data_IF_116408418153
#
_entry.id   IF_116408418153
#
_cell.length_a   1.000
_cell.length_b   1.000
_cell.length_c   1.000
_cell.angle_alpha   90.00
_cell.angle_beta   90.00
_cell.angle_gamma   90.00
#
_symmetry.space_group_name_H-M   'P 1'
#
loop_
_entity.id
_entity.type
_entity.pdbx_description
1 polymer ?
#
# COMPACT_ATOMS: atom_id res chain seq x y z
N UNK A 1 -13.19 12.40 14.80
CA UNK A 1 -12.54 11.16 14.51
C UNK A 1 -13.56 10.13 13.45
N UNK A 2 -14.76 9.71 14.05
CA UNK A 2 -15.83 8.92 12.95
C UNK A 2 -15.42 9.17 11.21
N UNK A 3 -15.70 10.74 11.08
CA UNK A 3 -15.56 10.85 9.48
C UNK A 3 -14.57 10.52 8.93
N UNK A 4 -13.21 10.57 9.43
CA UNK A 4 -11.66 9.99 8.80
C UNK A 4 -12.23 8.50 8.96
N UNK A 5 -12.11 7.65 9.79
CA UNK A 5 -12.45 6.09 9.72
C UNK A 5 -13.22 5.66 8.71
N UNK A 6 -14.18 6.22 8.51
CA UNK A 6 -15.25 6.28 7.68
C UNK A 6 -15.24 6.68 5.72
N UNK A 7 -13.92 7.82 6.02
CA UNK A 7 -13.20 7.47 4.19
C UNK A 7 -12.25 6.48 4.01
N UNK A 8 -11.14 6.29 5.31
CA UNK A 8 -10.53 5.04 5.27
C UNK A 8 -10.93 3.82 4.97
N UNK A 9 -12.29 3.52 5.71
CA UNK A 9 -12.78 2.29 4.70
C UNK A 9 -13.10 2.23 3.33
N UNK A 10 -13.63 3.29 3.03
CA UNK A 10 -13.93 3.64 1.62
C UNK A 10 -12.83 3.67 0.76
N UNK A 11 -11.42 4.13 1.18
CA UNK A 11 -10.35 4.09 0.58
C UNK A 11 -9.40 2.95 0.51
N UNK A 12 -9.45 1.66 1.59
CA UNK A 12 -8.77 0.97 1.26
C UNK A 12 -9.24 -0.14 0.00
N UNK A 13 -10.08 -0.42 0.01
CA UNK A 13 -10.74 -1.52 -1.20
C UNK A 13 -10.32 -0.54 -2.09
N UNK A 14 -10.69 0.54 -2.76
CA UNK A 14 -10.37 1.33 -3.75
C UNK A 14 -8.63 1.34 -4.04
N UNK A 15 -7.96 1.36 -2.81
CA UNK A 15 -6.94 1.45 -3.21
C UNK A 15 -5.93 0.04 -3.35
N UNK A 16 -6.63 -1.02 -2.89
CA UNK A 16 -6.00 -2.44 -3.36
C UNK A 16 -6.57 -2.87 -5.11
N UNK A 17 -7.69 -2.39 -5.27
CA UNK A 17 -8.37 -2.52 -6.78
C UNK A 17 -6.94 -1.81 -7.41
N UNK A 18 -6.70 -1.07 -7.35
CA UNK A 18 -5.97 0.25 -7.95
C UNK A 18 -4.14 0.10 -7.56
N UNK A 19 -3.75 -0.82 -6.75
CA UNK A 19 -2.39 -1.97 -6.83
C UNK A 19 -2.51 -2.85 -7.42
N UNK A 20 -3.80 -3.69 -7.77
CA UNK A 20 -3.42 -5.03 -8.30
C UNK A 20 -3.89 -4.76 -9.49
N UNK A 21 -4.21 -3.71 -10.56
CA UNK A 21 -4.17 -3.01 -12.06
C UNK A 21 -2.99 -2.64 -12.12
N UNK A 22 -2.36 -1.90 -10.91
CA UNK A 22 -0.67 -1.58 -11.27
C UNK A 22 -0.09 -2.67 -11.48
N UNK A 23 0.07 -3.67 -10.51
CA UNK A 23 0.87 -4.75 -10.54
C UNK A 23 0.97 -5.52 -11.76
N UNK A 24 -0.39 -5.56 -12.10
CA UNK A 24 -0.57 -6.29 -13.41
C UNK A 24 -0.06 -5.52 -14.81
N UNK A 25 -0.11 -3.89 -14.87
CA UNK A 25 0.15 -3.40 -15.70
C UNK A 25 1.23 -2.85 -16.08
N UNK A 26 2.06 -3.05 -14.73
CA UNK A 26 3.28 -1.97 -14.30
C UNK A 26 4.41 -2.87 -14.05
N UNK A 27 4.04 -3.96 -13.08
CA UNK A 27 4.73 -4.57 -12.71
C UNK A 27 4.72 -4.43 -11.09
N UNK A 28 5.42 -5.09 -10.07
CA UNK A 28 5.73 -4.91 -8.80
C UNK A 28 6.82 -4.02 -8.23
N UNK A 29 7.76 -4.36 -9.64
CA UNK A 29 8.78 -3.54 -8.79
C UNK A 29 9.24 -2.07 -9.53
N UNK A 30 7.77 -1.43 -10.66
CA UNK A 30 7.44 -0.31 -10.26
C UNK A 30 7.06 0.92 -9.71
N UNK A 31 7.86 2.01 -9.89
CA UNK A 31 7.86 3.02 -8.66
C UNK A 31 6.63 3.72 -8.00
N UNK A 32 5.40 3.08 -9.17
CA UNK A 32 3.84 4.16 -8.82
C UNK A 32 2.91 2.59 -8.44
N UNK A 33 3.86 1.33 -8.21
CA UNK A 33 2.95 -0.04 -7.54
C UNK A 33 3.86 0.79 -6.50
N UNK A 34 5.23 0.43 -6.15
CA UNK A 34 5.69 0.46 -4.43
C UNK A 34 4.83 1.51 -3.85
N UNK A 35 4.38 2.57 -4.38
CA UNK A 35 4.52 4.17 -4.12
C UNK A 35 3.05 3.84 -3.49
N UNK A 36 1.62 3.11 -4.08
CA UNK A 36 0.75 2.48 -4.08
C UNK A 36 0.68 1.34 -2.80
N UNK A 37 1.65 0.65 -2.85
CA UNK A 37 1.61 -0.49 -1.57
C UNK A 37 2.11 0.28 -0.45
N UNK A 38 2.97 1.40 -0.49
CA UNK A 38 3.26 1.91 0.46
C UNK A 38 1.88 3.34 1.35
N UNK A 39 1.31 3.44 0.02
CA UNK A 39 -0.12 4.41 0.46
C UNK A 39 -1.12 3.02 1.57
N UNK A 40 -1.46 1.67 0.98
CA UNK A 40 -1.85 0.88 1.50
C UNK A 40 -1.61 0.89 2.93
N UNK A 41 0.02 0.50 2.59
CA UNK A 41 0.40 0.23 4.54
C UNK A 41 0.36 1.29 5.43
N UNK A 42 -0.14 2.36 5.01
CA UNK A 42 -0.45 3.79 5.85
C UNK A 42 -1.84 4.10 6.59
N UNK A 43 -2.93 3.29 5.31
CA UNK A 43 -4.28 3.17 5.52
C UNK A 43 -4.53 2.10 6.43
N UNK A 44 -3.74 0.71 6.35
CA UNK A 44 -3.59 -0.21 7.64
C UNK A 44 -3.84 0.04 8.49
N UNK A 45 -2.21 1.16 8.76
CA UNK A 45 -1.92 1.38 10.27
C UNK A 45 -2.88 2.63 10.64
N UNK A 46 -3.36 3.27 9.79
CA UNK A 46 -4.60 4.37 10.68
C UNK A 46 -5.47 3.76 11.61
N UNK A 47 -5.93 2.10 10.46
CA UNK A 47 -6.88 1.36 11.00
C UNK A 47 -6.31 0.31 12.24
N UNK A 48 -5.02 0.55 12.68
CA UNK A 48 -5.08 -0.25 13.74
C UNK A 48 -4.24 -1.45 13.46
N UNK A 49 -4.26 -1.86 11.67
CA UNK A 49 -3.79 -2.82 11.38
C UNK A 49 -2.48 -3.10 11.18
N UNK A 50 -1.40 -3.03 12.00
CA UNK A 50 0.04 -2.96 12.54
C UNK A 50 0.64 -3.66 11.65
N UNK A 51 0.30 -5.39 11.89
CA UNK A 51 0.85 -6.10 11.40
C UNK A 51 0.72 -6.65 9.50
N UNK A 52 -0.44 -5.86 9.12
CA UNK A 52 -0.51 -6.15 7.86
C UNK A 52 -0.09 -4.63 6.76
N UNK A 53 0.33 -3.61 7.75
CA UNK A 53 0.43 -2.51 7.52
C UNK A 53 1.98 -3.05 7.32
N UNK A 54 3.08 -3.36 8.44
CA UNK A 54 4.24 -3.68 8.69
C UNK A 54 4.73 -4.70 7.22
N UNK A 55 3.88 -5.90 7.04
CA UNK A 55 4.39 -6.68 6.03
C UNK A 55 4.39 -6.07 4.57
N UNK A 56 2.90 -4.81 4.05
CA UNK A 56 3.34 -4.03 3.13
C UNK A 56 4.46 -3.36 3.00
N UNK A 57 4.99 -2.79 4.07
CA UNK A 57 6.05 -1.54 3.91
C UNK A 57 7.33 -2.37 4.03
N UNK A 58 7.45 -3.67 4.72
CA UNK A 58 8.90 -4.65 4.24
C UNK A 58 8.81 -4.91 2.39
N UNK A 59 7.47 -5.06 2.23
CA UNK A 59 7.59 -5.41 0.49
C UNK A 59 7.93 -4.35 -0.18
N UNK A 60 7.21 -3.39 0.46
CA UNK A 60 8.22 -2.21 -0.50
C UNK A 60 9.39 -1.41 -0.49
N UNK A 61 10.24 -1.80 0.30
CA UNK A 61 11.50 -1.72 1.19
C UNK A 61 11.99 -2.52 0.25
N UNK A 62 11.86 -4.05 0.56
CA UNK A 62 12.73 -5.10 -0.47
C UNK A 62 12.69 -4.47 -1.65
N UNK A 63 11.71 -3.81 -2.48
CA UNK A 63 11.52 -3.53 -3.68
C UNK A 63 12.42 -2.60 -4.17
N UNK A 64 12.56 -1.20 -3.18
CA UNK A 64 13.57 0.04 -3.08
C UNK A 64 15.00 -0.41 -3.05
N UNK A 65 14.99 -1.92 -2.35
CA UNK A 65 16.76 -2.06 -2.20
C UNK A 65 17.02 -2.81 -2.94
N UNK A 66 16.36 -3.34 -3.74
CA UNK A 66 16.82 -4.52 -5.22
C UNK A 66 16.52 -3.67 -6.09
N UNK A 67 16.26 -2.04 -6.11
CA UNK A 67 16.37 -1.61 -7.13
C UNK A 67 17.88 -0.51 -6.71
N UNK A 68 18.33 0.25 -5.53
CA UNK A 68 19.33 0.93 -5.48
C UNK A 68 20.67 0.25 -4.86
N UNK A 69 20.66 -1.23 -4.85
CA UNK A 69 21.67 -2.28 -4.83
C UNK A 69 22.40 -2.39 -5.36
#
# INVERSE_FOLDING_TARGET
MYRLMGQLDKAEPLQRRVLSSQEASLGQMHNVTVSSVTHLAHLLKEKGRYVEAEALYRRALMTRETKYG
#
